data_IF_509477980727
#
_entry.id   IF_509477980727
#
_cell.length_a   1.000
_cell.length_b   1.000
_cell.length_c   1.000
_cell.angle_alpha   90.00
_cell.angle_beta   90.00
_cell.angle_gamma   90.00
#
_symmetry.space_group_name_H-M   'P 1'
#
loop_
_entity.id
_entity.type
_entity.pdbx_description
1 polymer ?
#
# COMPACT_ATOMS: atom_id res chain seq x y z
N UNK A 1 -34.24 40.99 19.16
CA UNK A 1 -32.84 40.79 19.30
C UNK A 1 -32.22 40.39 20.65
N UNK A 2 -32.14 39.00 20.57
CA UNK A 2 -30.69 38.65 20.06
C UNK A 2 -30.57 37.31 19.31
N UNK A 3 -29.62 36.95 18.66
CA UNK A 3 -29.28 35.39 18.29
C UNK A 3 -29.30 33.97 18.85
N UNK A 4 -29.90 33.62 18.05
CA UNK A 4 -29.68 31.71 17.45
C UNK A 4 -28.80 31.89 16.79
N UNK A 5 -27.27 31.85 17.65
CA UNK A 5 -25.79 30.88 17.03
C UNK A 5 -25.91 29.69 16.62
N UNK A 6 -27.11 28.92 15.97
CA UNK A 6 -26.81 27.47 15.47
C UNK A 6 -25.30 27.43 14.98
N UNK A 7 -24.68 27.18 15.93
CA UNK A 7 -23.45 26.72 15.58
C UNK A 7 -22.88 25.55 14.37
N UNK A 8 -22.84 26.25 13.54
CA UNK A 8 -22.90 25.12 12.09
C UNK A 8 -21.63 24.33 12.36
N UNK A 9 -21.87 22.94 13.77
CA UNK A 9 -20.54 22.26 13.53
C UNK A 9 -20.10 21.60 12.44
N UNK A 10 -19.20 22.35 12.29
CA UNK A 10 -18.62 21.85 10.69
C UNK A 10 -17.74 20.12 10.86
N UNK A 11 -18.87 19.13 11.02
CA UNK A 11 -18.98 17.89 11.40
C UNK A 11 -17.84 17.42 10.31
N UNK A 12 -16.58 16.57 10.38
CA UNK A 12 -15.81 15.87 9.34
C UNK A 12 -16.87 14.80 8.59
N UNK A 13 -16.59 14.74 7.73
CA UNK A 13 -17.02 12.90 6.64
C UNK A 13 -16.43 12.06 7.44
N UNK A 14 -16.60 11.23 8.31
CA UNK A 14 -16.16 10.11 8.69
C UNK A 14 -15.97 9.27 7.74
N UNK A 15 -16.25 8.91 6.47
CA UNK A 15 -15.21 8.42 5.57
C UNK A 15 -14.42 8.61 5.06
N UNK A 16 -14.55 9.93 4.75
CA UNK A 16 -12.84 10.58 4.13
C UNK A 16 -12.04 10.67 5.57
N UNK A 17 -12.88 10.74 7.04
CA UNK A 17 -11.01 10.13 7.98
C UNK A 17 -10.62 8.86 8.04
N UNK A 18 -11.88 7.62 7.07
CA UNK A 18 -11.39 6.39 7.07
C UNK A 18 -10.44 6.05 6.01
N UNK A 19 -10.86 6.81 4.44
CA UNK A 19 -10.01 6.64 3.66
C UNK A 19 -8.22 7.24 4.01
N UNK A 20 -8.44 8.90 4.45
CA UNK A 20 -7.44 9.12 5.27
C UNK A 20 -6.31 7.83 5.69
N UNK A 21 -6.71 7.92 7.20
CA UNK A 21 -6.18 6.66 7.77
C UNK A 21 -5.83 5.40 7.18
N UNK A 22 -6.43 5.09 6.12
CA UNK A 22 -6.39 3.61 5.53
C UNK A 22 -5.08 4.34 4.62
N UNK A 23 -4.98 5.80 3.87
CA UNK A 23 -4.05 6.22 3.11
C UNK A 23 -2.58 6.19 3.82
N UNK A 24 -2.66 6.59 5.32
CA UNK A 24 -1.44 6.34 6.15
C UNK A 24 -1.08 5.28 6.39
N UNK A 25 -1.93 4.32 6.70
CA UNK A 25 -1.35 2.83 7.01
C UNK A 25 -0.96 2.08 6.32
N UNK A 26 -1.84 2.54 4.64
CA UNK A 26 -0.85 1.62 3.43
C UNK A 26 0.31 2.42 3.29
N UNK A 27 0.44 3.67 3.04
CA UNK A 27 1.88 3.97 2.78
C UNK A 27 2.98 3.75 3.62
N UNK A 28 2.54 4.04 4.81
CA UNK A 28 3.40 3.51 6.27
C UNK A 28 4.03 1.59 6.11
N UNK A 29 3.00 0.91 5.73
CA UNK A 29 3.18 -0.70 5.65
C UNK A 29 4.22 -0.72 4.48
N UNK A 30 3.41 -0.06 2.98
CA UNK A 30 4.43 -0.43 1.96
C UNK A 30 6.03 0.40 1.85
N UNK A 31 5.89 1.24 2.29
CA UNK A 31 7.16 1.76 3.26
C UNK A 31 8.39 0.87 3.89
N UNK A 32 7.36 0.58 4.80
CA UNK A 32 7.98 -1.13 5.73
C UNK A 32 8.29 -2.19 5.10
N UNK A 33 7.76 -2.33 4.18
CA UNK A 33 8.13 -3.72 3.29
C UNK A 33 9.04 -3.03 2.13
N UNK A 34 8.87 -1.83 1.61
CA UNK A 34 10.25 -1.47 0.43
C UNK A 34 11.52 -1.35 1.36
N UNK A 35 11.35 -0.90 2.27
CA UNK A 35 12.78 -0.65 3.17
C UNK A 35 13.39 -1.45 4.25
N UNK A 36 11.98 -1.93 4.37
CA UNK A 36 12.52 -3.44 5.46
C UNK A 36 13.08 -4.67 4.87
N UNK A 37 12.52 -4.81 3.61
CA UNK A 37 12.68 -6.45 2.60
C UNK A 37 14.39 -6.31 2.45
N UNK A 38 14.80 -5.07 1.44
CA UNK A 38 16.57 -5.01 1.44
C UNK A 38 17.22 -5.26 2.50
N UNK A 39 17.04 -5.00 3.78
CA UNK A 39 17.62 -4.99 5.09
C UNK A 39 17.19 -6.32 5.52
N UNK A 40 16.52 -7.01 5.55
CA UNK A 40 16.34 -8.45 5.81
C UNK A 40 17.23 -9.06 5.21
N UNK A 41 16.58 -9.04 3.83
CA UNK A 41 17.38 -9.77 2.83
C UNK A 41 19.21 -9.58 3.19
N UNK A 42 19.52 -8.21 3.63
CA UNK A 42 21.25 -8.21 3.54
C UNK A 42 21.79 -8.35 4.51
N UNK A 43 20.65 -8.38 6.04
CA UNK A 43 21.17 -8.87 7.07
C UNK A 43 21.17 -10.59 7.39
N UNK A 44 20.70 -11.68 6.13
CA UNK A 44 20.30 -12.87 5.92
C UNK A 44 21.55 -12.94 5.23
N UNK A 45 22.73 -14.15 4.90
CA UNK A 45 22.99 -14.40 3.84
C UNK A 45 22.50 -15.11 2.43
N UNK A 46 20.84 -14.05 2.00
CA UNK A 46 19.97 -14.78 1.42
C UNK A 46 19.64 -13.84 0.28
N UNK A 47 21.01 -13.46 -0.19
CA UNK A 47 21.18 -12.58 -2.11
C UNK A 47 21.43 -14.22 -2.65
N UNK A 48 21.39 -15.57 -1.80
CA UNK A 48 20.93 -16.47 -2.58
C UNK A 48 19.99 -17.31 -2.97
N UNK A 49 18.56 -16.07 -2.60
CA UNK A 49 17.40 -16.23 -3.24
C UNK A 49 16.81 -16.55 -4.91
N UNK A 50 18.07 -16.71 -5.65
CA UNK A 50 18.09 -16.97 -6.90
C UNK A 50 18.21 -18.21 -7.12
N UNK A 51 18.28 -19.22 -5.48
CA UNK A 51 17.85 -20.62 -5.73
C UNK A 51 16.38 -21.11 -5.90
N UNK A 52 15.42 -19.93 -5.94
CA UNK A 52 14.63 -20.61 -6.51
C UNK A 52 14.77 -21.01 -7.86
N UNK A 53 14.77 -22.18 -8.41
CA UNK A 53 15.23 -22.93 -9.94
C UNK A 53 13.57 -23.05 -9.99
N UNK A 54 12.85 -21.97 -11.34
CA UNK A 54 11.47 -22.67 -11.91
C UNK A 54 11.70 -24.33 -12.58
N UNK A 55 12.21 -24.49 -12.45
CA UNK A 55 12.97 -26.03 -13.17
C UNK A 55 12.81 -26.84 -12.10
N UNK A 56 12.87 -26.43 -11.08
CA UNK A 56 12.70 -27.92 -9.50
C UNK A 56 12.14 -27.34 -8.23
N UNK A 57 10.71 -27.70 -8.33
CA UNK A 57 9.89 -26.55 -7.18
C UNK A 57 10.15 -27.60 -5.81
N UNK A 58 11.25 -28.54 -5.99
CA UNK A 58 11.26 -29.07 -4.66
C UNK A 58 12.57 -28.55 -4.25
N UNK A 59 13.07 -27.79 -4.92
CA UNK A 59 14.46 -27.07 -4.36
C UNK A 59 14.16 -25.75 -3.11
N UNK A 60 12.59 -25.83 -3.01
CA UNK A 60 12.42 -24.81 -2.09
C UNK A 60 12.50 -25.40 -0.34
N UNK A 61 13.26 -24.79 0.03
CA UNK A 61 13.81 -25.19 1.78
C UNK A 61 12.67 -24.19 2.41
N UNK A 62 11.63 -24.77 2.88
CA UNK A 62 10.70 -24.10 3.65
C UNK A 62 11.00 -23.45 5.01
N UNK A 63 11.91 -24.63 5.60
CA UNK A 63 12.65 -24.12 6.26
C UNK A 63 13.74 -23.43 7.01
N UNK A 64 13.97 -22.45 5.59
CA UNK A 64 14.67 -21.68 5.10
C UNK A 64 13.89 -20.14 5.98
N UNK A 65 14.57 -19.52 7.10
CA UNK A 65 14.05 -18.21 7.31
C UNK A 65 14.00 -16.91 6.24
N UNK A 66 14.96 -17.14 5.29
CA UNK A 66 14.99 -16.15 4.23
C UNK A 66 14.13 -16.32 3.48
N UNK A 67 13.24 -17.72 2.89
CA UNK A 67 12.36 -17.83 2.24
C UNK A 67 10.90 -18.13 2.92
N UNK A 68 11.15 -17.80 4.47
CA UNK A 68 9.74 -17.84 5.16
C UNK A 68 9.67 -15.83 5.24
N UNK A 69 10.68 -15.26 5.25
CA UNK A 69 10.36 -13.70 5.60
C UNK A 69 10.16 -13.39 3.99
N UNK A 70 10.68 -14.04 3.13
CA UNK A 70 10.41 -13.42 1.27
C UNK A 70 9.02 -13.60 0.98
N UNK A 71 8.17 -14.71 1.72
CA UNK A 71 7.08 -15.29 1.68
C UNK A 71 5.81 -14.39 2.14
N UNK A 72 6.56 -13.99 3.31
CA UNK A 72 5.48 -12.66 3.91
C UNK A 72 5.69 -11.79 3.60
N UNK A 73 6.72 -10.77 3.17
CA UNK A 73 6.91 -9.72 2.17
C UNK A 73 6.02 -9.78 1.31
N UNK A 74 6.45 -10.97 0.73
CA UNK A 74 5.16 -11.01 -0.76
C UNK A 74 3.98 -11.07 -0.52
N UNK A 75 3.52 -11.77 0.70
CA UNK A 75 1.73 -11.97 0.94
C UNK A 75 1.81 -10.28 1.47
N UNK A 76 2.54 -9.58 2.10
CA UNK A 76 2.20 -8.54 2.88
C UNK A 76 1.86 -7.42 1.45
N UNK A 77 2.70 -7.52 0.78
CA UNK A 77 2.71 -6.78 -0.42
C UNK A 77 1.48 -6.91 -1.22
N UNK A 78 1.27 -7.43 -1.76
CA UNK A 78 -0.30 -8.26 -2.01
C UNK A 78 -1.24 -7.80 -1.40
N UNK A 79 -1.58 -7.64 0.11
CA UNK A 79 -2.09 -7.42 0.61
C UNK A 79 -2.22 -5.46 0.63
N UNK A 80 -1.30 -5.15 0.73
CA UNK A 80 -1.26 -3.87 1.04
C UNK A 80 -1.52 -3.02 -0.27
N UNK A 81 -1.57 -3.50 -1.51
CA UNK A 81 -1.95 -2.59 -2.79
C UNK A 81 -3.56 -3.39 -2.71
N UNK A 82 -3.85 -4.35 -2.73
CA UNK A 82 -5.57 -4.57 -2.32
C UNK A 82 -6.35 -3.52 -1.80
N UNK A 83 -5.78 -3.44 -0.58
CA UNK A 83 -6.04 -2.04 0.85
C UNK A 83 -5.78 -0.76 0.22
N UNK A 84 -4.76 -0.66 -0.89
CA UNK A 84 -5.17 1.00 -1.37
C UNK A 84 -6.24 1.25 -2.28
N UNK A 85 -6.29 -0.22 -3.20
CA UNK A 85 -7.57 -0.22 -3.95
C UNK A 85 -9.31 0.37 -3.16
N UNK A 86 -9.11 -0.37 -1.79
CA UNK A 86 -9.84 0.14 -0.96
C UNK A 86 -10.09 1.49 -0.28
N UNK A 87 -8.84 1.69 0.13
CA UNK A 87 -8.84 3.27 0.53
C UNK A 87 -9.13 4.00 -0.58
N UNK A 88 -8.31 3.83 -1.82
CA UNK A 88 -8.78 4.63 -3.15
C UNK A 88 -9.78 5.01 -3.56
N UNK A 89 -10.81 3.56 -3.12
CA UNK A 89 -12.61 3.77 -3.50
C UNK A 89 -12.85 4.14 -2.68
N UNK A 90 -12.82 4.22 -1.65
CA UNK A 90 -13.12 5.31 0.01
C UNK A 90 -12.49 6.45 -0.03
N UNK A 91 -11.97 6.94 -0.69
CA UNK A 91 -11.37 8.66 -1.02
C UNK A 91 -12.51 8.92 -1.76
N UNK A 92 -12.44 8.05 -2.89
CA UNK A 92 -13.49 8.67 -3.91
C UNK A 92 -14.86 9.01 -3.66
N UNK A 93 -15.39 7.82 -3.02
CA UNK A 93 -16.85 8.04 -2.74
C UNK A 93 -16.97 8.92 -0.99
N UNK A 94 -15.82 9.24 -0.66
CA UNK A 94 -15.54 10.16 0.16
C UNK A 94 -15.64 11.89 -0.43
N UNK A 95 -14.93 11.37 -1.55
CA UNK A 95 -15.05 13.20 -2.67
C UNK A 95 -16.32 13.38 -3.26
N UNK A 96 -17.33 12.26 -3.48
CA UNK A 96 -18.88 12.24 -3.84
C UNK A 96 -19.88 12.76 -3.04
N UNK A 97 -19.67 12.24 -2.09
CA UNK A 97 -20.30 13.27 -0.96
C UNK A 97 -20.51 14.92 -0.55
N UNK A 98 -21.25 15.30 -0.77
CA UNK A 98 -22.07 16.96 -1.35
C UNK A 98 -21.28 17.62 0.00
N UNK A 99 -21.63 17.25 1.14
CA UNK A 99 -22.00 17.96 2.63
C UNK A 99 -21.10 18.19 3.73
N UNK A 100 -19.68 18.07 3.43
CA UNK A 100 -18.78 18.32 4.67
C UNK A 100 -17.28 18.25 3.89
N UNK A 101 -16.39 18.97 4.84
CA UNK A 101 -14.82 19.29 4.18
C UNK A 101 -14.23 18.31 4.00
N UNK A 102 -13.76 18.32 2.83
CA UNK A 102 -13.80 17.11 1.90
C UNK A 102 -12.02 16.97 2.17
N UNK A 103 -10.96 17.73 2.44
CA UNK A 103 -9.42 17.86 2.73
C UNK A 103 -9.11 16.18 2.68
N UNK A 104 -9.33 15.98 3.86
CA UNK A 104 -8.99 14.08 4.28
C UNK A 104 -9.71 13.05 2.93
N UNK A 105 -10.61 13.23 2.51
CA UNK A 105 -10.97 12.35 1.27
C UNK A 105 -9.77 12.53 0.02
N UNK A 106 -9.63 14.03 -0.14
CA UNK A 106 -9.03 14.19 -1.59
C UNK A 106 -7.68 13.67 -0.99
N UNK A 107 -6.79 14.21 -0.15
CA UNK A 107 -5.93 13.81 0.33
C UNK A 107 -5.25 12.18 0.61
N UNK A 108 -6.14 10.77 0.86
CA UNK A 108 -6.29 9.49 0.93
C UNK A 108 -6.60 9.23 -0.31
N UNK A 109 -7.59 9.77 -1.48
CA UNK A 109 -7.61 9.12 -2.73
C UNK A 109 -6.41 9.63 -3.52
N UNK A 110 -5.64 10.17 -3.60
CA UNK A 110 -4.26 11.19 -3.96
C UNK A 110 -3.23 10.03 -3.16
N UNK A 111 -2.77 10.12 -2.56
CA UNK A 111 -2.03 8.91 -1.66
C UNK A 111 -2.23 7.49 -2.12
N UNK A 112 -3.29 7.15 -1.68
CA UNK A 112 -3.72 5.92 -2.64
C UNK A 112 -3.34 5.42 -4.02
N UNK A 113 -4.06 6.90 -4.81
CA UNK A 113 -3.22 6.82 -6.18
C UNK A 113 -2.26 6.54 -6.42
N UNK A 114 -1.68 7.22 -6.23
CA UNK A 114 0.47 7.89 -5.98
C UNK A 114 0.55 5.96 -5.07
N UNK A 115 0.16 5.30 -4.87
CA UNK A 115 0.86 4.48 -4.29
C UNK A 115 0.54 3.30 -5.43
N UNK A 116 -0.60 3.34 -6.12
CA UNK A 116 -1.14 2.62 -7.17
C UNK A 116 -0.52 2.84 -8.10
N UNK A 117 -0.09 4.08 -8.49
CA UNK A 117 0.93 4.35 -10.14
C UNK A 117 2.40 4.10 -9.54
N UNK A 118 2.67 4.26 -8.33
CA UNK A 118 4.01 3.57 -8.23
C UNK A 118 4.02 2.73 -8.28
N UNK A 119 3.41 1.37 -7.82
CA UNK A 119 3.40 -0.37 -8.10
C UNK A 119 3.14 -0.25 -9.96
N UNK A 120 2.13 0.48 -10.37
CA UNK A 120 2.11 0.04 -12.18
C UNK A 120 3.81 0.69 -12.78
N UNK A 121 3.97 1.66 -12.37
CA UNK A 121 5.48 1.98 -12.59
C UNK A 121 6.63 0.92 -12.44
N UNK A 122 6.56 0.29 -10.96
CA UNK A 122 7.40 -0.89 -10.64
C UNK A 122 7.04 -2.12 -11.60
N UNK A 123 6.10 -2.46 -11.36
CA UNK A 123 5.77 -3.53 -12.76
C UNK A 123 6.08 -3.50 -14.02
N UNK A 124 5.96 -2.19 -14.44
CA UNK A 124 5.99 -1.88 -15.77
C UNK A 124 8.03 -1.88 -15.88
N UNK A 125 8.49 -1.37 -14.85
CA UNK A 125 10.34 -1.28 -15.02
C UNK A 125 10.86 -3.08 -15.16
N UNK A 126 10.22 -3.88 -14.00
CA UNK A 126 10.40 -5.17 -13.62
C UNK A 126 10.09 -5.77 -14.90
N UNK A 127 9.04 -5.38 -15.93
CA UNK A 127 8.76 -6.00 -16.77
C UNK A 127 9.94 -5.46 -18.23
N UNK A 128 9.94 -4.44 -17.97
CA UNK A 128 10.98 -3.66 -19.22
C UNK A 128 12.68 -4.62 -18.91
N UNK A 129 12.95 -4.43 -17.74
CA UNK A 129 14.35 -5.19 -17.60
C UNK A 129 14.65 -6.58 -17.53
N UNK A 130 13.23 -7.29 -16.98
CA UNK A 130 13.19 -8.70 -17.30
C UNK A 130 13.03 -9.17 -18.46
N UNK A 131 12.22 -8.44 -19.89
CA UNK A 131 12.27 -8.97 -20.96
C UNK A 131 13.99 -9.36 -21.88
N UNK A 132 13.90 -10.79 -21.76
CA UNK A 132 15.31 -10.67 -22.35
C UNK A 132 15.30 -10.29 -24.19
N UNK A 133 16.47 -8.97 -23.94
CA UNK A 133 16.66 -8.75 -25.15
C UNK A 133 16.69 -9.26 -26.65
#
# INVERSE_FOLDING_TARGET
MEHGEGGRENRHSRMGIASFVISILVVVAILALVVGAPLVLSSTDALDAQSFDPADPQSIDLSNPAIIALQVIGLGFILGVLLSFVGFGLGVAGLIQRRRKRLFAIVGAVLNGLVILGVAVLILLAVAVGAPA
#
